data_IF_749189229304
#
_entry.id   IF_749189229304
#
_cell.length_a   1.000
_cell.length_b   1.000
_cell.length_c   1.000
_cell.angle_alpha   90.00
_cell.angle_beta   90.00
_cell.angle_gamma   90.00
#
_symmetry.space_group_name_H-M   'P 1'
#
loop_
_entity.id
_entity.type
_entity.pdbx_description
1 polymer ?
#
# COMPACT_ATOMS: atom_id res chain seq x y z
N UNK A 1 -12.49 -14.04 4.97
CA UNK A 1 -11.94 -12.83 3.93
C UNK A 1 -10.54 -12.83 4.60
N UNK A 2 -10.25 -12.14 6.01
CA UNK A 2 -9.34 -11.76 6.50
C UNK A 2 -7.59 -12.72 6.52
N UNK A 3 -8.39 -14.26 6.27
CA UNK A 3 -7.55 -15.07 6.20
C UNK A 3 -7.04 -14.83 4.70
N UNK A 4 -7.85 -14.99 3.61
CA UNK A 4 -7.43 -14.40 2.12
C UNK A 4 -6.41 -13.45 2.21
N UNK A 5 -6.74 -12.34 2.13
CA UNK A 5 -5.98 -10.98 2.79
C UNK A 5 -4.69 -11.28 3.00
N UNK A 6 -4.38 -12.03 4.25
CA UNK A 6 -3.17 -12.65 5.11
C UNK A 6 -2.69 -13.66 3.88
N UNK A 7 -3.02 -14.07 3.79
CA UNK A 7 -2.20 -15.48 2.57
C UNK A 7 -1.52 -14.65 1.37
N UNK A 8 -2.61 -13.70 1.11
CA UNK A 8 -1.67 -12.45 -0.04
C UNK A 8 -0.32 -12.02 0.30
N UNK A 9 -0.72 -11.36 1.45
CA UNK A 9 0.34 -10.66 2.03
C UNK A 9 1.79 -11.44 2.28
N UNK A 10 1.34 -12.63 2.97
CA UNK A 10 2.06 -13.52 3.48
C UNK A 10 3.00 -14.45 2.20
N UNK A 11 2.33 -14.54 0.82
CA UNK A 11 2.80 -14.81 0.05
C UNK A 11 3.63 -14.03 -1.01
N UNK A 12 3.03 -12.87 -1.05
CA UNK A 12 3.76 -11.72 -1.55
C UNK A 12 4.97 -11.23 -1.39
N UNK A 13 5.11 -11.34 0.38
CA UNK A 13 6.03 -10.98 0.70
C UNK A 13 7.37 -12.22 0.87
N UNK A 14 6.88 -13.59 0.80
CA UNK A 14 8.06 -14.68 0.48
C UNK A 14 8.51 -14.26 -1.50
N UNK A 15 7.53 -13.81 -1.89
CA UNK A 15 7.95 -13.72 -3.21
C UNK A 15 9.06 -12.96 -3.67
N UNK A 16 8.74 -11.33 -2.72
CA UNK A 16 9.31 -10.61 -2.85
C UNK A 16 11.04 -10.82 -2.38
N UNK A 17 10.67 -11.17 -1.05
CA UNK A 17 12.14 -11.97 -0.16
C UNK A 17 13.26 -12.54 -1.31
N UNK A 18 12.75 -14.16 -2.19
CA UNK A 18 12.83 -14.94 -2.85
C UNK A 18 13.81 -13.78 -3.52
N UNK A 19 12.92 -13.19 -4.86
CA UNK A 19 13.55 -12.17 -5.84
C UNK A 19 14.41 -11.18 -5.01
N UNK A 20 14.98 -10.74 -3.73
CA UNK A 20 16.10 -9.97 -3.25
C UNK A 20 15.51 -8.09 -3.34
N UNK A 21 13.99 -8.09 -3.70
CA UNK A 21 13.26 -7.21 -3.15
C UNK A 21 13.59 -6.11 -1.32
N UNK A 22 13.49 -7.43 -0.60
CA UNK A 22 12.96 -6.84 0.66
C UNK A 22 14.29 -6.57 1.58
N UNK A 23 15.00 -5.52 2.14
CA UNK A 23 15.53 -5.62 2.98
C UNK A 23 15.09 -6.26 4.22
N UNK A 24 14.01 -5.99 4.87
CA UNK A 24 13.40 -6.31 6.15
C UNK A 24 11.89 -6.25 5.80
N UNK A 25 11.01 -7.19 6.96
CA UNK A 25 9.77 -7.03 7.00
C UNK A 25 9.08 -7.66 8.57
N UNK A 26 8.29 -7.15 8.75
CA UNK A 26 6.92 -7.45 9.84
C UNK A 26 5.84 -8.33 9.30
N UNK A 27 5.79 -9.32 10.11
CA UNK A 27 3.69 -10.28 9.93
C UNK A 27 3.27 -9.22 9.96
N UNK A 28 2.26 -9.26 10.05
CA UNK A 28 1.05 -8.14 9.33
C UNK A 28 0.58 -9.78 10.68
N UNK A 29 -0.38 -9.20 11.58
CA UNK A 29 -1.01 -9.72 12.71
C UNK A 29 -2.81 -9.60 12.76
N UNK A 30 -2.83 -10.65 12.68
CA UNK A 30 -4.47 -10.65 13.48
C UNK A 30 -5.11 -10.43 14.28
N UNK A 31 -5.48 -9.85 14.67
CA UNK A 31 -6.23 -9.06 16.05
C UNK A 31 -7.20 -9.56 16.17
N UNK A 32 -7.60 -9.99 17.65
CA UNK A 32 -9.34 -10.60 17.90
C UNK A 32 -9.87 -9.31 17.99
N UNK A 33 -11.29 -9.56 18.32
CA UNK A 33 -11.92 -8.95 17.63
C UNK A 33 -12.44 -8.02 18.63
N UNK A 34 -12.95 -6.78 18.33
CA UNK A 34 -12.88 -5.56 19.28
C UNK A 34 -14.29 -4.75 18.80
N UNK A 35 -15.55 -4.37 19.60
CA UNK A 35 -16.19 -3.97 18.81
C UNK A 35 -17.03 -4.24 17.80
N UNK A 36 -17.20 -5.50 17.40
CA UNK A 36 -17.62 -5.75 16.29
C UNK A 36 -16.33 -5.99 15.04
N UNK A 37 -15.47 -5.49 14.55
CA UNK A 37 -14.16 -5.75 13.71
C UNK A 37 -13.18 -6.83 14.27
N UNK A 38 -12.78 -6.81 13.25
CA UNK A 38 -11.42 -8.04 13.21
C UNK A 38 -10.45 -7.31 12.45
N UNK A 39 -9.22 -7.21 12.90
CA UNK A 39 -8.26 -6.35 11.93
C UNK A 39 -6.90 -7.44 11.71
N UNK A 40 -6.69 -6.63 10.39
CA UNK A 40 -5.22 -7.34 9.65
C UNK A 40 -4.26 -6.19 9.49
N UNK A 41 -3.37 -6.10 10.70
CA UNK A 41 -2.03 -4.86 10.82
C UNK A 41 -0.60 -5.19 11.19
N UNK A 42 -0.69 -4.85 10.55
CA UNK A 42 1.02 -4.34 11.17
C UNK A 42 1.35 -4.50 12.49
N UNK A 43 2.92 -4.69 13.19
CA UNK A 43 2.37 -4.69 14.64
C UNK A 43 2.88 -3.22 14.75
N UNK A 44 2.94 -2.24 13.74
CA UNK A 44 3.44 -0.46 14.03
C UNK A 44 2.38 -0.42 14.60
N UNK A 45 0.85 -0.67 13.91
CA UNK A 45 -0.69 -0.14 15.02
C UNK A 45 -0.67 -0.53 15.95
N UNK A 46 -0.15 -0.99 16.96
CA UNK A 46 -0.17 -1.53 18.27
C UNK A 46 0.04 -0.64 19.39
N UNK A 47 0.87 0.47 18.92
CA UNK A 47 1.26 0.66 20.58
C UNK A 47 0.19 2.38 20.59
N UNK A 48 0.47 2.65 18.95
CA UNK A 48 0.08 4.63 18.96
C UNK A 48 -0.80 4.72 17.48
N UNK A 49 -1.95 4.77 17.48
CA UNK A 49 -2.14 5.34 16.26
C UNK A 49 -1.29 6.30 15.60
N UNK A 50 -0.42 6.34 14.27
CA UNK A 50 0.52 7.34 14.27
C UNK A 50 -0.07 8.48 13.79
N UNK A 51 0.45 9.12 13.85
CA UNK A 51 0.54 10.53 12.63
C UNK A 51 -0.06 10.30 11.36
N UNK A 52 -0.45 10.39 10.90
CA UNK A 52 -1.98 10.03 9.57
C UNK A 52 -0.87 10.31 8.24
N UNK A 53 -0.33 9.67 7.31
CA UNK A 53 0.08 9.77 6.48
C UNK A 53 -0.49 10.97 5.54
N UNK A 54 -0.07 12.20 5.48
CA UNK A 54 -0.53 13.63 5.46
C UNK A 54 -1.12 14.52 6.65
N UNK A 55 -0.65 14.11 7.92
CA UNK A 55 -0.29 14.88 8.91
C UNK A 55 0.90 15.08 9.33
N UNK A 56 2.00 14.70 9.15
CA UNK A 56 3.41 15.32 9.03
C UNK A 56 4.00 15.38 7.81
N UNK A 57 5.03 15.78 7.56
CA UNK A 57 6.10 15.73 6.28
C UNK A 57 6.69 14.17 6.02
N UNK A 58 7.02 14.19 5.11
CA UNK A 58 6.50 12.62 4.62
C UNK A 58 8.25 12.18 4.98
N UNK A 59 9.14 13.07 5.23
CA UNK A 59 10.38 12.61 5.64
C UNK A 59 10.54 12.45 7.32
N UNK A 60 9.91 12.92 8.02
CA UNK A 60 9.58 12.81 9.41
C UNK A 60 8.70 11.53 9.87
N UNK A 61 7.68 11.61 8.31
CA UNK A 61 7.42 10.37 9.05
C UNK A 61 8.06 8.83 8.31
N UNK A 62 8.85 8.56 7.46
CA UNK A 62 9.56 7.62 6.87
C UNK A 62 10.29 7.56 8.29
N UNK A 63 10.97 8.34 9.04
CA UNK A 63 12.17 8.77 9.64
C UNK A 63 11.34 7.96 11.01
N UNK A 64 10.47 8.36 11.62
CA UNK A 64 9.41 7.67 12.71
C UNK A 64 9.34 6.49 12.43
N UNK A 65 8.98 5.86 11.14
CA UNK A 65 8.34 4.45 10.81
C UNK A 65 9.60 3.71 11.04
N UNK A 66 10.52 4.27 10.35
CA UNK A 66 11.85 3.35 10.32
C UNK A 66 12.10 3.46 11.49
N UNK A 67 12.49 3.91 12.38
CA UNK A 67 13.39 4.58 14.08
C UNK A 67 12.48 3.19 14.68
N UNK A 68 11.24 2.80 14.49
CA UNK A 68 10.44 2.21 15.20
C UNK A 68 9.58 0.95 14.74
N UNK A 69 10.76 0.05 14.05
CA UNK A 69 10.31 -0.47 13.07
C UNK A 69 9.08 -0.81 12.90
N UNK A 70 8.34 -0.25 12.27
CA UNK A 70 6.75 0.07 12.28
C UNK A 70 6.97 -0.01 10.86
N UNK A 71 6.69 -0.93 10.30
CA UNK A 71 5.79 -1.07 8.59
C UNK A 71 6.15 -2.70 8.48
N UNK A 72 5.11 -2.62 7.39
CA UNK A 72 4.84 -4.67 6.73
C UNK A 72 6.55 -4.65 6.08
N UNK A 73 6.63 -3.71 5.03
CA UNK A 73 7.58 -4.19 4.10
C UNK A 73 8.46 -3.19 3.74
N UNK A 74 9.92 -3.57 3.90
CA UNK A 74 11.14 -2.47 3.57
C UNK A 74 12.06 -3.53 2.32
N UNK A 75 11.55 -2.14 1.32
CA UNK A 75 12.34 -2.68 -0.08
C UNK A 75 13.85 -2.03 0.21
N UNK A 76 14.58 -2.67 -0.59
CA UNK A 76 16.09 -2.71 -0.43
C UNK A 76 16.52 -0.98 -0.48
N UNK A 77 15.72 -0.03 -1.34
CA UNK A 77 16.24 1.49 -1.48
C UNK A 77 15.48 1.86 -0.36
N UNK A 78 14.96 1.38 0.85
CA UNK A 78 14.54 1.82 2.12
C UNK A 78 12.87 2.21 2.06
N UNK A 79 12.58 2.28 0.85
CA UNK A 79 11.01 2.18 0.78
C UNK A 79 10.22 1.59 1.87
N UNK A 80 9.02 1.50 2.18
CA UNK A 80 8.45 1.28 3.00
C UNK A 80 6.71 1.05 2.37
N UNK A 81 6.29 -0.01 3.46
CA UNK A 81 5.01 -0.58 2.90
C UNK A 81 4.26 -0.64 4.13
N UNK A 82 3.21 0.05 4.23
CA UNK A 82 2.22 -0.29 5.83
C UNK A 82 0.78 -0.85 5.20
N UNK A 83 0.35 -1.82 5.86
CA UNK A 83 -0.70 -2.56 5.44
C UNK A 83 -2.12 -2.59 6.51
N UNK A 84 -2.99 -1.80 6.40
CA UNK A 84 -4.40 -2.16 7.78
C UNK A 84 -5.54 -2.48 6.56
N UNK A 85 -6.39 -3.37 7.49
CA UNK A 85 -7.45 -3.83 6.80
C UNK A 85 -8.26 -4.23 8.14
N UNK A 86 -9.45 -3.52 8.23
CA UNK A 86 -10.58 -3.97 8.87
C UNK A 86 -11.72 -4.78 8.48
N UNK A 87 -12.28 -5.50 9.09
CA UNK A 87 -13.13 -6.40 8.71
C UNK A 87 -14.24 -6.42 9.64
N UNK A 88 -15.28 -6.62 8.95
CA UNK A 88 -16.65 -7.04 10.31
C UNK A 88 -16.49 -8.13 10.94
N UNK A 89 -16.63 -8.42 12.27
CA UNK A 89 -16.60 -9.44 12.82
C UNK A 89 -17.62 -10.66 12.92
N UNK A 90 -18.72 -10.35 11.93
CA UNK A 90 -19.86 -11.08 11.81
C UNK A 90 -20.03 -11.10 10.34
N UNK A 91 -21.14 -12.59 10.22
CA UNK A 91 -21.02 -13.14 9.03
C UNK A 91 -19.79 -13.58 7.81
N UNK A 92 -19.98 -13.53 6.63
CA UNK A 92 -18.33 -13.38 5.71
C UNK A 92 -17.57 -12.91 5.95
N UNK A 93 -17.38 -11.90 7.31
CA UNK A 93 -15.94 -10.85 7.51
C UNK A 93 -15.96 -9.73 6.64
N UNK A 94 -16.92 -9.05 5.97
CA UNK A 94 -16.74 -8.09 5.05
C UNK A 94 -15.63 -6.85 5.48
N UNK A 95 -14.85 -6.27 4.29
CA UNK A 95 -14.74 -5.21 3.98
C UNK A 95 -15.03 -4.47 4.64
N UNK A 96 -14.30 -3.28 5.59
CA UNK A 96 -15.24 -2.05 6.40
C UNK A 96 -14.38 -0.92 5.99
N UNK A 97 -12.94 -0.81 6.45
CA UNK A 97 -12.29 -0.16 6.02
C UNK A 97 -10.41 -0.78 5.47
N UNK A 98 -9.74 0.20 4.94
CA UNK A 98 -8.41 -0.22 4.77
C UNK A 98 -7.53 1.23 4.82
N UNK A 99 -6.14 0.77 4.52
CA UNK A 99 -5.60 1.77 4.67
C UNK A 99 -4.12 1.17 4.44
N UNK A 100 -4.05 1.29 3.05
CA UNK A 100 -2.20 0.44 2.53
C UNK A 100 -1.68 1.93 2.22
N UNK A 101 0.17 2.26 2.58
CA UNK A 101 0.62 3.12 2.20
C UNK A 101 1.67 2.87 1.42
N UNK A 102 2.32 3.50 1.13
CA UNK A 102 3.74 3.24 0.06
C UNK A 102 4.47 4.46 0.13
N UNK A 103 5.59 4.16 1.40
CA UNK A 103 6.53 5.22 1.18
C UNK A 103 7.71 5.32 0.58
N UNK A 104 8.02 6.15 -0.10
CA UNK A 104 9.22 5.87 -0.96
C UNK A 104 10.46 6.47 0.07
N UNK A 105 11.58 6.29 -0.08
CA UNK A 105 12.80 6.83 0.68
C UNK A 105 12.75 8.38 0.24
N UNK A 106 12.36 8.93 1.24
CA UNK A 106 13.14 10.64 0.93
C UNK A 106 14.74 11.03 0.57
N UNK A 107 14.91 10.05 1.21
CA UNK A 107 16.50 10.00 1.14
C UNK A 107 17.12 8.41 0.05
N UNK A 108 17.20 9.27 -0.77
CA UNK A 108 17.46 8.21 -1.82
C UNK A 108 19.42 8.37 -2.04
N UNK A 109 19.71 8.33 -0.49
CA UNK A 109 21.24 8.63 -0.62
C UNK A 109 22.44 7.35 -1.66
N UNK A 110 21.64 6.39 -1.32
CA UNK A 110 22.61 5.58 -2.71
C UNK A 110 23.34 5.61 -3.62
N UNK A 111 21.27 6.29 -4.42
CA UNK A 111 21.04 6.81 -5.76
C UNK A 111 22.10 8.02 -6.09
N UNK A 112 22.06 8.98 -5.12
CA UNK A 112 22.51 10.03 -5.19
C UNK A 112 23.93 9.78 -5.50
N UNK A 113 24.31 9.14 -4.15
CA UNK A 113 26.15 8.97 -4.50
C UNK A 113 26.58 7.83 -5.01
N UNK A 114 26.07 7.26 -6.12
CA UNK A 114 26.21 6.19 -6.88
C UNK A 114 24.94 5.97 -7.71
N UNK A 115 24.88 6.89 -8.87
CA UNK A 115 23.79 5.91 -10.04
C UNK A 115 23.83 4.98 -10.51
N UNK A 116 25.13 4.58 -10.94
CA UNK A 116 25.82 3.68 -11.50
C UNK A 116 25.12 2.30 -10.77
N UNK A 117 24.95 2.13 -9.68
CA UNK A 117 24.69 1.03 -8.90
C UNK A 117 23.19 0.80 -9.16
N UNK A 118 22.15 1.72 -9.57
CA UNK A 118 20.80 1.93 -9.41
C UNK A 118 20.35 1.60 -10.62
N UNK A 119 21.55 1.87 -12.13
CA UNK A 119 21.12 1.89 -12.94
C UNK A 119 21.66 0.09 -13.34
N UNK A 120 23.33 -0.61 -13.50
CA UNK A 120 23.90 -1.55 -13.27
C UNK A 120 22.63 -2.98 -12.56
N UNK A 121 22.47 -2.49 -11.34
CA UNK A 121 21.55 -3.75 -10.28
C UNK A 121 20.40 -3.37 -10.32
N UNK A 122 19.66 -4.06 -11.02
CA UNK A 122 18.04 -4.66 -11.39
C UNK A 122 17.20 -4.30 -9.93
N UNK A 123 18.01 -4.51 -8.95
CA UNK A 123 17.66 -4.50 -7.00
C UNK A 123 16.85 -3.24 -6.51
N UNK A 124 17.05 -1.81 -7.38
CA UNK A 124 16.42 -0.57 -6.91
C UNK A 124 15.50 -0.36 -7.89
N UNK A 125 14.98 0.89 -6.92
CA UNK A 125 13.64 1.39 -7.63
C UNK A 125 14.12 2.00 -8.88
N UNK A 126 13.11 2.50 -9.90
CA UNK A 126 13.39 3.15 -11.01
C UNK A 126 13.51 4.39 -10.80
N UNK A 127 14.35 5.06 -9.89
CA UNK A 127 14.30 6.47 -9.25
C UNK A 127 16.14 6.74 -10.58
N UNK A 128 15.58 7.71 -11.39
CA UNK A 128 16.89 7.81 -12.08
C UNK A 128 17.17 9.62 -12.10
N UNK A 129 16.33 10.49 -11.60
CA UNK A 129 17.11 11.85 -11.28
C UNK A 129 17.58 12.22 -9.48
N UNK A 130 18.98 12.49 -10.00
CA UNK A 130 19.42 13.48 -8.65
C UNK A 130 18.25 14.23 -8.24
N UNK A 131 18.52 14.33 -6.61
CA UNK A 131 17.24 15.05 -6.21
C UNK A 131 15.93 14.65 -6.43
N UNK A 132 15.96 13.70 -6.86
CA UNK A 132 14.28 13.15 -7.02
C UNK A 132 13.19 13.56 -5.79
N UNK A 133 11.92 14.36 -5.88
CA UNK A 133 11.24 14.59 -5.23
C UNK A 133 10.27 13.34 -5.00
N UNK A 134 10.18 12.51 -3.67
CA UNK A 134 9.87 11.50 -4.13
C UNK A 134 8.29 11.80 -2.83
N UNK A 135 7.01 11.00 -2.94
CA UNK A 135 5.66 11.40 -2.75
C UNK A 135 5.24 9.70 -1.53
N UNK A 136 4.55 10.24 -0.89
CA UNK A 136 3.91 8.70 -0.27
C UNK A 136 2.21 8.88 -1.26
N UNK A 137 2.21 7.37 -1.25
CA UNK A 137 1.01 6.76 -1.70
C UNK A 137 0.21 6.40 -1.15
N UNK A 138 -1.14 6.14 -0.87
CA UNK A 138 -1.71 5.76 0.01
C UNK A 138 -3.18 5.04 -0.71
N UNK A 139 -3.56 3.79 -0.89
CA UNK A 139 -4.85 3.35 -0.95
C UNK A 139 -6.13 3.00 -0.02
N UNK A 140 -7.11 3.72 -0.22
CA UNK A 140 -7.93 3.97 0.85
C UNK A 140 -9.51 3.33 0.96
N UNK A 141 -9.98 2.69 1.62
CA UNK A 141 -11.35 2.64 1.47
C UNK A 141 -12.12 2.55 2.42
N UNK A 142 -13.25 3.34 2.55
CA UNK A 142 -13.69 3.49 3.53
C UNK A 142 -15.85 3.68 3.32
N UNK A 143 -16.30 2.23 3.89
CA UNK A 143 -17.33 2.02 3.65
C UNK A 143 -18.64 2.65 4.70
N UNK A 144 -17.95 3.34 5.71
CA UNK A 144 -19.16 4.18 6.31
C UNK A 144 -19.58 5.40 5.08
N UNK A 145 -20.89 5.09 5.45
CA UNK A 145 -21.90 6.33 5.06
C UNK A 145 -21.87 7.66 5.83
N UNK A 146 -20.99 7.93 7.05
CA UNK A 146 -21.05 9.24 7.72
C UNK A 146 -19.75 9.73 7.11
N UNK A 147 -18.58 8.84 6.04
CA UNK A 147 -17.79 9.96 5.51
C UNK A 147 -17.26 9.60 4.62
N UNK A 148 -18.45 9.25 3.60
CA UNK A 148 -18.44 9.23 2.00
C UNK A 148 -19.00 10.26 1.31
N UNK A 149 -18.66 11.25 0.55
CA UNK A 149 -19.21 12.29 0.11
C UNK A 149 -18.45 12.44 -1.69
N UNK A 150 -19.58 11.67 -2.66
CA UNK A 150 -19.40 11.65 -3.98
C UNK A 150 -18.10 12.61 -4.67
N UNK A 151 -17.00 12.19 -4.86
CA UNK A 151 -16.24 13.22 -5.82
C UNK A 151 -15.10 13.46 -4.82
N UNK A 152 -15.63 13.82 -3.49
CA UNK A 152 -14.52 14.37 -2.39
C UNK A 152 -13.89 13.91 -1.41
N UNK A 153 -15.21 12.46 -1.14
CA UNK A 153 -14.27 11.27 -0.49
C UNK A 153 -14.82 10.02 -0.81
N UNK A 154 -14.59 9.68 -2.26
CA UNK A 154 -14.99 8.67 -2.64
C UNK A 154 -15.14 7.36 -1.34
N UNK A 155 -15.51 6.06 -1.61
CA UNK A 155 -15.66 5.07 -0.90
C UNK A 155 -14.17 4.43 -0.88
N UNK A 156 -13.80 4.28 -2.29
CA UNK A 156 -12.05 3.51 -2.50
C UNK A 156 -11.26 4.75 -3.17
N UNK A 157 -10.40 4.89 -3.04
CA UNK A 157 -9.70 6.11 -3.37
C UNK A 157 -8.03 6.10 -2.84
N UNK A 158 -7.37 6.42 -4.37
CA UNK A 158 -5.77 6.77 -4.15
C UNK A 158 -5.50 8.39 -3.76
N UNK A 159 -4.64 8.52 -2.61
CA UNK A 159 -4.05 9.51 -2.71
C UNK A 159 -3.01 9.77 -2.83
N UNK A 160 -1.84 10.52 -3.41
CA UNK A 160 -0.66 11.25 -3.76
C UNK A 160 -0.69 12.26 -2.69
N UNK A 161 0.57 11.76 -2.25
CA UNK A 161 1.51 12.54 -1.47
C UNK A 161 0.67 13.06 -0.44
N UNK A 162 0.81 14.62 0.18
CA UNK A 162 0.18 15.43 1.45
C UNK A 162 -0.83 16.29 0.85
N UNK A 163 -1.38 16.43 -0.35
CA UNK A 163 -2.26 16.97 -0.85
C UNK A 163 -3.84 17.11 -0.19
N UNK A 164 -4.14 18.08 0.19
CA UNK A 164 -5.52 17.88 1.04
C UNK A 164 -6.49 16.97 0.78
N UNK A 165 -6.84 17.25 -0.82
CA UNK A 165 -7.79 16.94 -1.94
C UNK A 165 -7.57 16.24 -2.71
N UNK A 166 -6.15 15.32 -3.22
CA UNK A 166 -6.24 14.10 -3.57
C UNK A 166 -6.58 13.18 -3.59
N UNK A 167 -7.99 12.95 -3.96
CA UNK A 167 -8.46 11.45 -3.59
C UNK A 167 -9.03 11.27 -5.10
N UNK A 168 -8.52 10.24 -6.01
CA UNK A 168 -8.76 10.09 -7.49
C UNK A 168 -9.27 8.44 -7.30
N UNK A 169 -10.55 8.62 -7.54
CA UNK A 169 -11.61 6.97 -7.24
C UNK A 169 -10.70 5.93 -7.78
N UNK A 170 -11.03 4.62 -6.86
CA UNK A 170 -10.82 3.54 -7.31
C UNK A 170 -12.18 2.55 -7.66
N UNK A 171 -12.27 1.47 -8.29
CA UNK A 171 -13.56 1.04 -9.15
C UNK A 171 -13.67 0.38 -7.42
N UNK A 172 -12.55 -0.08 -6.87
CA UNK A 172 -13.36 -0.87 -5.52
C UNK A 172 -12.25 -1.02 -4.80
N UNK A 173 -12.51 -1.35 -3.22
CA UNK A 173 -11.09 -1.45 -1.99
C UNK A 173 -10.17 -2.68 -2.75
N UNK A 174 -8.86 -2.16 -2.46
CA UNK A 174 -7.82 -2.72 -3.14
C UNK A 174 -7.08 -4.17 -2.05
N UNK A 175 -6.77 -5.29 -2.46
CA UNK A 175 -6.62 -6.31 -1.55
C UNK A 175 -4.93 -6.05 -1.73
N UNK A 176 -3.95 -6.80 -0.82
CA UNK A 176 -2.73 -6.92 -0.77
C UNK A 176 -2.30 -6.93 -2.02
N UNK A 177 -2.66 -8.11 -3.17
CA UNK A 177 -2.00 -8.10 -4.23
C UNK A 177 -1.63 -7.33 -5.24
N UNK A 178 -3.28 -6.31 -5.29
CA UNK A 178 -3.19 -5.16 -6.03
C UNK A 178 -2.56 -4.36 -5.86
N UNK A 179 -2.26 -3.40 -4.85
CA UNK A 179 -1.25 -2.54 -3.75
C UNK A 179 0.13 -3.06 -4.34
N UNK A 180 0.70 -3.93 -4.05
CA UNK A 180 1.81 -4.83 -4.31
C UNK A 180 2.31 -4.60 -6.06
N UNK A 181 1.33 -5.32 -6.50
CA UNK A 181 1.62 -4.93 -8.03
C UNK A 181 1.43 -3.66 -8.75
N UNK A 182 0.82 -2.61 -7.77
CA UNK A 182 0.70 -1.57 -8.52
C UNK A 182 2.12 -1.21 -8.00
N UNK A 183 2.45 -1.08 -7.04
CA UNK A 183 3.65 -0.58 -6.68
C UNK A 183 4.56 -1.31 -7.37
N UNK A 184 4.81 -2.27 -8.01
CA UNK A 184 6.50 -3.10 -8.69
C UNK A 184 5.88 -2.54 -10.09
N UNK A 185 5.13 -2.56 -10.68
CA UNK A 185 4.62 -1.87 -11.63
C UNK A 185 5.38 -0.56 -12.06
N UNK A 186 4.81 0.35 -11.23
CA UNK A 186 4.72 2.01 -10.81
C UNK A 186 6.39 2.49 -10.49
N UNK A 187 7.38 1.68 -9.92
CA UNK A 187 8.34 2.11 -9.11
C UNK A 187 9.33 1.45 -9.32
N UNK A 188 8.94 0.22 -9.76
CA UNK A 188 10.13 -1.51 -9.63
C UNK A 188 10.06 -1.99 -11.19
N UNK A 189 9.93 -1.42 -12.19
CA UNK A 189 9.29 -1.98 -13.12
C UNK A 189 10.94 -2.80 -13.90
N UNK A 190 11.72 -2.12 -13.67
CA UNK A 190 12.81 -2.59 -14.01
C UNK A 190 13.64 -3.47 -13.87
N UNK A 191 13.80 -3.42 -12.35
CA UNK A 191 14.09 -5.02 -11.73
C UNK A 191 12.86 -6.05 -11.87
N UNK A 192 11.74 -5.76 -12.08
CA UNK A 192 10.67 -6.30 -12.10
C UNK A 192 9.96 -7.11 -13.51
N UNK A 193 11.06 -6.59 -14.19
CA UNK A 193 9.72 -6.78 -15.62
C UNK A 193 10.30 -8.30 -16.27
N UNK A 194 11.57 -8.95 -15.92
CA UNK A 194 11.95 -10.42 -15.79
C UNK A 194 10.84 -11.29 -15.79
N UNK A 195 10.56 -10.97 -14.43
CA UNK A 195 9.66 -11.87 -13.72
C UNK A 195 8.09 -11.58 -12.45
N UNK A 196 7.52 -10.39 -13.49
CA UNK A 196 6.43 -9.61 -12.70
C UNK A 196 5.55 -10.87 -12.94
N UNK A 197 5.28 -11.86 -13.96
CA UNK A 197 4.30 -12.61 -14.38
C UNK A 197 4.08 -13.55 -13.27
N UNK A 198 5.54 -14.22 -12.63
CA UNK A 198 5.67 -14.93 -11.35
C UNK A 198 5.25 -14.86 -9.97
N UNK A 199 4.50 -13.23 -9.77
CA UNK A 199 3.89 -12.96 -8.48
C UNK A 199 2.57 -13.13 -8.16
N UNK A 200 2.41 -14.35 -7.41
CA UNK A 200 1.58 -15.22 -7.00
C UNK A 200 0.15 -13.80 -7.29
N UNK A 201 -0.98 -14.58 -7.95
CA UNK A 201 -2.03 -13.67 -7.65
C UNK A 201 -3.23 -13.44 -6.90
N UNK A 202 -4.02 -12.77 -7.17
CA UNK A 202 -4.99 -12.67 -5.89
C UNK A 202 -5.28 -13.70 -5.67
N UNK A 203 -5.77 -14.04 -4.30
CA UNK A 203 -6.36 -15.18 -3.64
C UNK A 203 -8.18 -14.72 -3.20
N UNK A 204 -8.49 -13.37 -3.31
CA UNK A 204 -9.63 -12.77 -2.92
C UNK A 204 -10.63 -12.95 -4.37
N UNK A 205 -11.49 -13.18 -4.24
CA UNK A 205 -12.66 -13.09 -5.26
C UNK A 205 -12.27 -11.79 -5.91
N UNK A 206 -12.60 -10.59 -6.82
CA UNK A 206 -12.95 -9.52 -7.48
C UNK A 206 -13.51 -8.63 -6.66
N UNK A 207 -13.44 -7.69 -5.57
CA UNK A 207 -14.73 -7.36 -5.13
C UNK A 207 -15.81 -6.42 -5.82
N UNK A 208 -16.73 -6.36 -5.20
CA UNK A 208 -17.79 -5.39 -6.11
C UNK A 208 -17.54 -3.87 -5.95
N UNK A 209 -17.63 -3.28 -6.75
CA UNK A 209 -17.41 -2.02 -7.16
C UNK A 209 -18.43 -0.87 -6.24
N UNK A 210 -17.28 -0.25 -5.93
CA UNK A 210 -17.93 0.63 -4.86
C UNK A 210 -17.40 2.58 -5.35
N UNK A 211 -17.14 2.49 -6.89
CA UNK A 211 -16.82 3.71 -7.73
C UNK A 211 -18.66 3.99 -8.14
N UNK A 212 -19.20 5.27 -7.88
CA UNK A 212 -20.22 5.95 -8.46
C UNK A 212 -20.37 6.18 -9.94
N UNK A 213 -21.50 6.04 -10.64
CA UNK A 213 -21.84 5.94 -12.12
C UNK A 213 -21.15 7.75 -12.36
N UNK A 214 -21.19 8.41 -11.35
CA UNK A 214 -20.74 10.23 -11.69
C UNK A 214 -19.15 10.14 -11.41
N UNK A 215 -18.50 9.47 -10.63
CA UNK A 215 -16.62 9.11 -10.59
C UNK A 215 -16.35 7.93 -11.80
N UNK A 216 -16.62 7.32 -12.25
CA UNK A 216 -16.80 6.09 -13.87
C UNK A 216 -16.51 7.24 -14.68
N UNK A 217 -17.12 8.45 -14.82
CA UNK A 217 -17.05 9.94 -16.21
C UNK A 217 -15.76 10.66 -15.85
N UNK A 218 -15.17 10.33 -15.06
CA UNK A 218 -13.68 11.33 -14.29
C UNK A 218 -12.51 10.04 -14.48
N UNK A 219 -11.36 10.97 -14.33
CA UNK A 219 -10.14 10.25 -14.24
C UNK A 219 -10.32 9.41 -13.10
N UNK A 220 -10.36 8.17 -13.30
CA UNK A 220 -9.97 6.93 -11.98
C UNK A 220 -8.70 5.74 -12.28
N UNK A 221 -8.56 5.06 -10.92
CA UNK A 221 -8.29 3.60 -11.63
C UNK A 221 -8.78 2.76 -11.35
N UNK A 222 -8.96 1.38 -12.44
CA UNK A 222 -9.60 0.73 -12.62
C UNK A 222 -8.71 -0.59 -11.65
N UNK A 223 -9.53 -1.30 -10.71
CA UNK A 223 -9.14 -2.83 -10.73
C UNK A 223 -10.16 -3.47 -10.88
N UNK A 224 -9.87 -4.59 -10.97
CA UNK A 224 -10.60 -5.85 -11.01
C UNK A 224 -11.90 -5.65 -9.83
N UNK A 225 -13.22 -6.01 -10.98
CA UNK A 225 -14.50 -6.23 -10.17
C UNK A 225 -15.51 -7.61 -10.55
N UNK A 226 -16.21 -7.63 -9.51
CA UNK A 226 -17.06 -8.99 -10.11
C UNK A 226 -18.06 -8.54 -11.10
#
# INVERSE_FOLDING_TARGET
MIDLYSAELNEATRFLLARGLLSSYNTAHKQNPRHGVRELVASYWRADPPKMVGSVPHAELHRELTARNSFDLRFLDGALMTFKYEFSASGKGQLRRSAVSFLPSPDLTVFQEDPELYLGDALFGDVVDEGAVTVPLRFDYDAREAVVEELRHPVSHLTIGSYKHCRIPLTCGASPYYVIEFVLRAFYQTPTLAWSSDLPGPRTEPPVATISDLERTLIHVALPTA
#
